data_IF_970571351761
#
_entry.id   IF_970571351761
#
_cell.length_a   1.000
_cell.length_b   1.000
_cell.length_c   1.000
_cell.angle_alpha   90.00
_cell.angle_beta   90.00
_cell.angle_gamma   90.00
#
_symmetry.space_group_name_H-M   'P 1'
#
loop_
_entity.id
_entity.type
_entity.pdbx_description
1 polymer ?
#
# COMPACT_ATOMS: atom_id res chain seq x y z
N UNK A 1 30.64 52.74 39.81
CA UNK A 1 31.07 52.30 38.74
C UNK A 1 30.36 50.45 38.32
N UNK A 2 29.26 50.33 37.62
CA UNK A 2 28.18 49.42 36.92
C UNK A 2 29.00 48.77 36.12
N UNK A 3 29.34 47.38 36.31
CA UNK A 3 30.07 46.81 35.09
C UNK A 3 28.83 46.17 34.62
N UNK A 4 28.82 46.41 33.01
CA UNK A 4 28.00 46.05 32.18
C UNK A 4 28.18 44.47 31.51
N UNK A 5 27.88 43.65 32.02
CA UNK A 5 27.60 42.10 31.74
C UNK A 5 26.94 41.83 30.38
N UNK A 6 27.49 41.35 28.98
CA UNK A 6 27.50 41.49 28.17
C UNK A 6 26.93 39.76 27.82
N UNK A 7 25.70 39.32 27.85
CA UNK A 7 25.66 37.70 27.39
C UNK A 7 25.45 37.47 25.90
N UNK A 8 26.40 37.19 25.65
CA UNK A 8 26.70 36.92 24.20
C UNK A 8 25.17 35.38 23.62
N UNK A 9 24.49 35.25 23.68
CA UNK A 9 23.60 34.46 23.10
C UNK A 9 23.97 33.99 21.92
N UNK A 10 25.02 32.60 21.74
CA UNK A 10 25.46 31.94 20.64
C UNK A 10 23.94 30.90 20.16
N UNK A 11 23.27 31.44 19.02
CA UNK A 11 22.02 30.47 18.88
C UNK A 11 22.69 29.78 17.84
N UNK A 12 22.83 28.68 17.96
CA UNK A 12 23.16 27.82 17.22
C UNK A 12 21.66 27.26 16.67
N UNK A 13 21.34 27.27 14.96
CA UNK A 13 20.47 27.08 14.10
C UNK A 13 21.04 25.91 13.59
N UNK A 14 20.74 24.86 14.24
CA UNK A 14 20.63 23.24 13.58
C UNK A 14 19.52 22.96 12.51
N UNK A 15 20.43 22.84 11.20
CA UNK A 15 19.69 22.60 10.32
C UNK A 15 19.23 21.48 9.95
N UNK A 16 18.03 21.20 10.97
CA UNK A 16 17.23 19.61 10.38
C UNK A 16 17.10 20.10 9.27
N UNK A 17 17.73 18.98 8.11
CA UNK A 17 17.30 18.95 6.90
C UNK A 17 16.19 17.49 7.38
N UNK A 18 14.77 17.81 7.18
CA UNK A 18 13.74 17.28 6.55
C UNK A 18 14.29 16.40 5.49
N UNK A 19 15.06 15.19 5.64
CA UNK A 19 14.54 14.44 4.42
C UNK A 19 12.73 14.01 4.12
N UNK A 20 12.11 14.73 3.36
CA UNK A 20 11.28 14.28 3.11
C UNK A 20 11.45 13.17 1.89
N UNK A 21 10.78 12.19 2.47
CA UNK A 21 10.79 10.84 1.78
C UNK A 21 10.28 11.45 0.43
N UNK A 22 11.25 11.52 -0.98
CA UNK A 22 11.21 11.86 -2.31
C UNK A 22 10.60 10.87 -3.20
N UNK A 23 9.15 10.32 -3.08
CA UNK A 23 8.94 9.12 -4.17
C UNK A 23 9.30 9.79 -5.52
N UNK A 24 10.38 9.03 -6.72
CA UNK A 24 10.98 8.97 -7.67
C UNK A 24 9.64 8.86 -8.78
N UNK A 25 8.93 10.33 -9.57
CA UNK A 25 8.09 10.70 -10.43
C UNK A 25 8.22 9.66 -11.56
N UNK A 26 7.48 9.22 -12.24
CA UNK A 26 7.81 8.28 -13.54
C UNK A 26 8.69 7.07 -13.54
N UNK A 27 9.43 6.90 -12.60
CA UNK A 27 10.14 5.65 -12.67
C UNK A 27 9.86 4.49 -12.93
N UNK A 28 8.88 4.43 -12.15
CA UNK A 28 7.94 2.87 -12.80
C UNK A 28 7.16 3.05 -13.85
N UNK A 29 6.75 1.91 -14.88
CA UNK A 29 5.23 2.05 -15.47
C UNK A 29 4.71 1.10 -15.10
N UNK A 30 3.26 1.35 -15.23
CA UNK A 30 2.31 0.22 -15.69
C UNK A 30 2.80 -0.98 -15.85
N UNK A 31 2.80 -2.42 -14.91
CA UNK A 31 3.13 -3.48 -15.73
C UNK A 31 2.10 -4.00 -16.76
N UNK A 32 1.07 -3.43 -16.88
CA UNK A 32 0.39 -4.07 -18.09
C UNK A 32 0.09 -3.28 -19.35
N UNK A 33 0.17 -3.50 -20.49
CA UNK A 33 -0.19 -3.11 -21.81
C UNK A 33 -1.74 -2.34 -21.69
N UNK A 34 -2.38 -1.93 -21.16
CA UNK A 34 -3.99 -1.64 -21.34
C UNK A 34 -4.00 -0.59 -19.67
N UNK A 35 -5.10 0.33 -20.53
CA UNK A 35 -4.79 1.53 -19.59
C UNK A 35 -5.04 1.30 -17.50
N UNK A 36 -4.47 2.02 -16.57
CA UNK A 36 -4.55 1.33 -15.74
C UNK A 36 -5.67 1.69 -14.68
N UNK A 37 -6.53 0.89 -14.42
CA UNK A 37 -7.54 1.43 -13.65
C UNK A 37 -7.30 0.01 -12.60
N UNK A 38 -8.12 0.45 -11.36
CA UNK A 38 -7.86 -0.27 -10.29
C UNK A 38 -9.33 -0.76 -9.89
N UNK A 39 -9.22 -1.84 -9.42
CA UNK A 39 -10.04 -2.75 -8.51
C UNK A 39 -10.23 -2.71 -6.86
N UNK A 40 -8.94 -1.94 -6.46
CA UNK A 40 -8.58 -1.91 -4.88
C UNK A 40 -7.35 -1.12 -4.76
N UNK A 41 -7.35 -0.10 -4.24
CA UNK A 41 -6.05 0.89 -3.99
C UNK A 41 -5.78 0.53 -2.80
N UNK A 42 -4.58 1.22 -2.24
CA UNK A 42 -3.65 1.09 -1.10
C UNK A 42 -4.24 1.26 -0.36
N UNK A 43 -3.98 0.74 1.02
CA UNK A 43 -4.56 1.21 2.53
C UNK A 43 -6.17 1.15 2.42
N UNK A 44 -6.93 0.27 1.65
CA UNK A 44 -8.33 0.05 1.80
C UNK A 44 -8.30 -1.46 2.89
N UNK A 45 -8.82 -0.84 3.76
CA UNK A 45 -9.89 -1.89 4.80
C UNK A 45 -10.24 -2.58 4.18
N UNK A 46 -9.30 -4.15 4.74
CA UNK A 46 -9.71 -5.57 4.51
C UNK A 46 -10.09 -5.92 6.32
N UNK A 47 -11.01 -7.33 6.17
CA UNK A 47 -11.60 -8.08 7.44
C UNK A 47 -10.67 -7.73 8.65
N UNK A 48 -9.30 -7.96 8.28
CA UNK A 48 -8.15 -8.22 9.15
C UNK A 48 -6.96 -7.91 8.56
N UNK A 49 -6.59 -7.19 7.90
CA UNK A 49 -5.50 -6.25 7.04
C UNK A 49 -5.83 -5.16 6.47
N UNK A 50 -4.65 -4.45 6.25
CA UNK A 50 -4.75 -3.16 5.20
C UNK A 50 -4.19 -4.04 3.78
N UNK A 51 -5.05 -3.53 2.90
CA UNK A 51 -4.59 -3.39 1.25
C UNK A 51 -3.20 -3.03 1.25
N UNK A 52 -2.02 -3.88 0.85
CA UNK A 52 -0.49 -3.57 1.16
C UNK A 52 0.00 -2.87 -0.36
N UNK A 53 -1.03 -2.86 -1.30
CA UNK A 53 -0.73 -2.46 -2.34
C UNK A 53 -1.90 -2.05 -3.57
N UNK A 54 -1.94 -2.03 -4.70
CA UNK A 54 -2.75 -1.80 -5.61
C UNK A 54 -3.33 -2.97 -7.00
N UNK A 55 -4.97 -3.41 -6.96
CA UNK A 55 -4.88 -4.09 -7.00
C UNK A 55 -5.47 -3.64 -9.05
N UNK A 56 -4.67 -4.07 -9.97
CA UNK A 56 -4.99 -3.61 -10.79
C UNK A 56 -6.00 -4.27 -11.74
N UNK A 57 -6.52 -3.94 -12.75
CA UNK A 57 -7.75 -4.82 -13.08
C UNK A 57 -7.25 -4.83 -14.73
N UNK A 58 -7.42 -6.44 -14.87
CA UNK A 58 -7.29 -7.51 -16.20
C UNK A 58 -8.66 -7.30 -17.01
N UNK A 59 -10.00 -6.54 -16.58
CA UNK A 59 -10.87 -6.61 -17.78
C UNK A 59 -11.75 -8.44 -17.69
N UNK A 60 -11.29 -8.63 -16.01
CA UNK A 60 -11.79 -9.96 -15.85
C UNK A 60 -11.18 -10.85 -17.01
N UNK A 61 -10.47 -10.90 -17.50
CA UNK A 61 -9.05 -12.05 -18.22
C UNK A 61 -7.66 -12.38 -17.20
N UNK A 62 -7.58 -13.63 -17.27
CA UNK A 62 -6.24 -14.25 -17.12
C UNK A 62 -5.59 -13.85 -18.62
N UNK A 63 -4.39 -14.29 -17.95
CA UNK A 63 -2.89 -14.29 -19.43
C UNK A 63 -2.84 -13.07 -20.09
N UNK A 64 -3.24 -11.96 -19.51
CA UNK A 64 -2.20 -10.78 -20.07
C UNK A 64 -0.93 -11.01 -19.90
N UNK A 65 0.12 -10.13 -20.37
CA UNK A 65 1.62 -10.35 -20.47
C UNK A 65 1.44 -8.76 -19.45
N UNK A 66 2.34 -9.29 -18.40
CA UNK A 66 2.49 -8.13 -17.28
C UNK A 66 3.89 -8.37 -17.39
N UNK A 67 5.14 -6.97 -17.49
CA UNK A 67 5.95 -6.36 -17.45
C UNK A 67 6.45 -6.10 -16.42
N UNK A 68 8.00 -6.15 -15.96
CA UNK A 68 8.84 -5.35 -15.10
C UNK A 68 8.18 -3.96 -15.27
N UNK A 69 8.21 -3.19 -13.93
CA UNK A 69 8.09 -1.92 -14.09
C UNK A 69 8.97 -1.02 -13.49
N UNK A 70 10.11 -1.27 -13.51
CA UNK A 70 11.60 -0.56 -13.73
C UNK A 70 12.51 -1.55 -14.07
N UNK A 71 14.19 -1.22 -14.39
CA UNK A 71 14.95 -2.16 -14.40
C UNK A 71 15.42 -2.67 -13.11
N UNK A 72 15.92 -3.49 -12.93
CA UNK A 72 16.33 -4.54 -11.49
C UNK A 72 16.69 -6.18 -11.92
N UNK A 73 16.64 -6.56 -11.11
CA UNK A 73 16.64 -8.48 -11.20
C UNK A 73 15.27 -8.68 -10.03
N UNK A 74 15.30 -10.09 -10.68
CA UNK A 74 14.47 -11.12 -9.77
C UNK A 74 14.78 -11.65 -8.23
N UNK A 75 14.83 -10.81 -7.58
CA UNK A 75 15.54 -11.48 -6.02
C UNK A 75 14.72 -12.58 -5.51
N UNK A 76 13.22 -12.44 -5.69
CA UNK A 76 12.33 -13.83 -5.23
C UNK A 76 11.07 -14.27 -5.98
N UNK A 77 10.97 -15.15 -5.63
CA UNK A 77 9.70 -15.68 -6.40
C UNK A 77 9.29 -16.50 -5.23
N UNK A 78 7.91 -16.90 -4.58
CA UNK A 78 6.83 -17.28 -4.57
C UNK A 78 5.71 -18.48 -5.14
N UNK A 79 5.43 -19.51 -5.06
CA UNK A 79 4.33 -20.35 -5.26
C UNK A 79 3.88 -20.54 -3.80
N UNK A 80 2.36 -20.36 -3.80
CA UNK A 80 1.59 -20.87 -2.29
C UNK A 80 0.30 -20.94 -2.58
N UNK A 81 -0.63 -21.70 -2.10
CA UNK A 81 -1.99 -22.10 -2.18
C UNK A 81 -2.72 -20.63 -1.73
N UNK A 82 -2.42 -19.84 -0.83
CA UNK A 82 -3.26 -18.74 -0.22
C UNK A 82 -2.51 -17.40 -0.77
N UNK A 83 -2.41 -16.53 0.41
CA UNK A 83 -1.90 -15.14 -0.24
C UNK A 83 -1.86 -14.70 -1.43
N UNK A 84 -0.19 -14.08 -1.80
CA UNK A 84 -0.11 -14.01 -3.53
C UNK A 84 -0.15 -14.82 -4.15
N UNK A 85 -0.54 -16.25 -4.36
CA UNK A 85 -0.23 -17.08 -4.87
C UNK A 85 1.18 -17.69 -5.51
N UNK A 86 1.10 -17.62 -7.18
CA UNK A 86 2.40 -17.12 -7.84
C UNK A 86 2.51 -15.84 -7.71
N UNK A 87 4.13 -15.33 -7.31
CA UNK A 87 4.25 -14.13 -7.17
C UNK A 87 5.82 -14.02 -7.50
N UNK A 88 6.41 -12.55 -8.38
CA UNK A 88 7.87 -12.05 -8.35
C UNK A 88 7.88 -10.70 -7.52
N UNK A 89 9.18 -10.96 -7.19
CA UNK A 89 9.50 -9.70 -6.37
C UNK A 89 10.71 -9.29 -7.32
N UNK A 90 11.05 -8.29 -7.81
CA UNK A 90 12.13 -7.40 -8.25
C UNK A 90 12.61 -6.20 -7.57
N UNK A 91 13.94 -6.38 -6.92
CA UNK A 91 14.45 -5.43 -6.78
C UNK A 91 15.38 -4.45 -7.90
N UNK A 92 15.02 -3.41 -7.61
CA UNK A 92 15.62 -2.12 -8.45
C UNK A 92 16.82 -1.34 -7.15
N UNK A 93 17.49 -0.74 -8.68
CA UNK A 93 18.84 0.27 -8.15
C UNK A 93 18.23 1.23 -7.33
N UNK A 94 17.19 1.79 -6.89
CA UNK A 94 16.67 2.88 -6.20
C UNK A 94 16.71 2.27 -4.66
N UNK A 95 16.96 1.21 -4.52
CA UNK A 95 16.40 0.74 -2.98
C UNK A 95 14.50 0.18 -2.88
N UNK A 96 13.61 -0.15 -4.14
CA UNK A 96 12.71 -0.50 -3.72
C UNK A 96 12.65 -1.94 -4.24
N UNK A 97 12.11 -2.35 -4.14
CA UNK A 97 11.09 -3.69 -4.60
C UNK A 97 9.76 -3.44 -5.02
N UNK A 98 9.45 -4.08 -6.46
CA UNK A 98 7.69 -4.46 -6.84
C UNK A 98 7.96 -5.70 -6.37
N UNK A 99 6.17 -6.04 -6.13
CA UNK A 99 5.57 -7.57 -6.21
C UNK A 99 4.89 -7.23 -7.44
N UNK A 100 4.35 -8.75 -7.53
CA UNK A 100 3.54 -8.45 -9.34
C UNK A 100 2.82 -9.88 -8.38
N UNK A 101 1.58 -10.15 -7.85
CA UNK A 101 0.82 -11.27 -7.11
C UNK A 101 -0.38 -11.43 -8.29
N UNK A 102 -0.79 -12.93 -8.01
CA UNK A 102 -2.01 -13.42 -8.20
C UNK A 102 -1.55 -14.18 -9.61
N UNK A 103 -0.09 -14.26 -10.06
CA UNK A 103 0.19 -14.67 -11.62
C UNK A 103 -0.11 -16.06 -11.83
N UNK A 104 -0.82 -16.16 -13.22
CA UNK A 104 -1.29 -17.42 -13.50
C UNK A 104 0.48 -18.23 -13.88
N UNK A 105 1.21 -17.83 -14.76
CA UNK A 105 2.08 -18.21 -15.43
C UNK A 105 3.97 -17.23 -15.26
N UNK A 106 4.98 -18.46 -15.01
CA UNK A 106 5.94 -17.41 -15.09
C UNK A 106 6.44 -17.69 -16.54
N UNK A 107 7.90 -16.59 -16.83
CA UNK A 107 8.15 -16.59 -18.35
C UNK A 107 8.63 -17.57 -18.35
N UNK A 108 9.41 -18.45 -19.62
CA UNK A 108 9.22 -19.62 -19.70
C UNK A 108 10.69 -20.25 -18.91
N UNK A 109 12.13 -19.43 -18.75
CA UNK A 109 13.21 -19.89 -17.99
C UNK A 109 13.09 -19.79 -16.33
N UNK A 110 12.20 -18.62 -15.99
CA UNK A 110 11.77 -18.69 -14.20
C UNK A 110 10.66 -19.92 -14.30
N UNK A 111 9.60 -20.27 -15.06
CA UNK A 111 9.15 -21.13 -14.75
C UNK A 111 9.61 -22.69 -14.80
N UNK A 112 10.91 -23.05 -15.46
CA UNK A 112 11.87 -24.25 -15.40
C UNK A 112 12.54 -24.30 -14.14
N UNK A 113 13.22 -22.97 -13.69
CA UNK A 113 13.53 -23.10 -12.58
C UNK A 113 12.66 -23.29 -11.13
N UNK A 114 11.79 -22.56 -11.50
CA UNK A 114 10.69 -22.72 -9.85
C UNK A 114 10.67 -24.39 -9.86
N UNK A 115 10.30 -25.05 -11.25
CA UNK A 115 9.70 -26.41 -11.26
C UNK A 115 10.88 -27.39 -10.74
N UNK A 116 11.84 -27.14 -11.33
CA UNK A 116 12.96 -27.72 -10.77
C UNK A 116 13.76 -27.89 -9.18
N UNK A 117 13.50 -26.28 -8.93
CA UNK A 117 12.97 -26.19 -6.98
C UNK A 117 12.29 -26.75 -6.68
N UNK A 118 11.03 -26.97 -7.13
CA UNK A 118 9.47 -27.54 -6.47
C UNK A 118 10.03 -28.82 -6.33
N UNK A 119 10.72 -29.75 -7.49
CA UNK A 119 11.12 -30.98 -7.37
C UNK A 119 12.32 -31.30 -6.66
N UNK A 120 13.43 -30.57 -6.57
CA UNK A 120 14.23 -31.06 -5.33
C UNK A 120 14.05 -30.57 -3.65
N UNK A 121 12.87 -29.75 -3.39
CA UNK A 121 11.87 -29.96 -2.14
C UNK A 121 11.40 -30.14 -2.06
N UNK A 122 10.66 -31.34 -3.04
CA UNK A 122 9.80 -32.35 -2.98
C UNK A 122 8.38 -31.24 -2.58
N UNK A 123 7.99 -30.40 -3.33
CA UNK A 123 7.11 -29.33 -2.11
C UNK A 123 6.59 -28.55 -3.50
N UNK A 124 5.41 -28.54 -4.02
CA UNK A 124 4.98 -27.44 -4.70
C UNK A 124 5.06 -26.27 -4.33
N UNK A 125 4.97 -26.22 -2.91
CA UNK A 125 4.75 -24.05 -2.05
C UNK A 125 6.58 -24.39 -2.20
N UNK A 126 7.24 -23.05 -2.80
CA UNK A 126 8.18 -22.38 -2.58
C UNK A 126 8.18 -21.02 -2.06
N UNK A 127 9.12 -21.11 -1.64
CA UNK A 127 9.51 -19.10 -1.88
C UNK A 127 11.37 -19.53 -1.50
N UNK A 128 11.47 -18.60 -2.96
CA UNK A 128 12.89 -19.09 -3.62
C UNK A 128 13.77 -17.81 -3.19
N UNK A 129 14.54 -17.07 -2.86
CA UNK A 129 15.37 -16.23 -3.07
C UNK A 129 16.63 -16.73 -4.32
N UNK A 130 16.65 -15.80 -4.81
CA UNK A 130 17.62 -15.72 -6.32
C UNK A 130 18.76 -14.97 -6.30
N UNK A 131 19.52 -15.42 -6.86
CA UNK A 131 21.00 -14.13 -6.54
C UNK A 131 20.83 -13.41 -7.36
N UNK A 132 21.07 -11.92 -7.63
CA UNK A 132 20.88 -10.72 -8.32
C UNK A 132 21.26 -10.95 -10.31
N UNK A 133 22.22 -11.88 -10.06
CA UNK A 133 22.75 -12.36 -11.61
C UNK A 133 22.42 -13.12 -12.66
N UNK A 134 21.02 -14.21 -12.14
CA UNK A 134 20.52 -15.23 -12.23
C UNK A 134 19.21 -14.54 -13.17
N UNK A 135 18.52 -13.71 -13.03
CA UNK A 135 17.74 -13.13 -13.79
C UNK A 135 17.58 -11.71 -13.84
N UNK A 136 18.47 -10.96 -14.71
CA UNK A 136 18.41 -9.64 -14.65
C UNK A 136 16.85 -8.83 -15.84
N UNK A 137 16.42 -7.63 -15.52
CA UNK A 137 15.19 -7.60 -16.07
C UNK A 137 15.71 -5.96 -15.91
N UNK A 138 15.39 -5.65 -17.30
CA UNK A 138 14.67 -4.21 -17.92
C UNK A 138 13.43 -3.52 -18.03
N UNK A 139 12.83 -2.70 -17.24
CA UNK A 139 12.06 -1.79 -17.56
C UNK A 139 10.72 -2.67 -18.41
N UNK A 140 9.89 -2.67 -19.26
CA UNK A 140 9.01 -3.69 -19.67
C UNK A 140 9.58 -4.52 -20.50
N UNK A 141 10.54 -5.41 -19.85
CA UNK A 141 10.35 -6.99 -20.20
C UNK A 141 9.64 -7.85 -19.68
N UNK A 142 8.62 -8.71 -20.41
CA UNK A 142 7.97 -9.64 -20.15
C UNK A 142 8.12 -10.46 -19.03
N UNK A 143 7.37 -10.27 -17.87
CA UNK A 143 8.36 -11.56 -16.62
C UNK A 143 6.75 -12.59 -16.31
N UNK A 144 5.70 -12.32 -16.84
CA UNK A 144 4.74 -13.10 -16.60
C UNK A 144 3.06 -13.57 -17.29
N UNK A 145 2.48 -14.30 -16.96
CA UNK A 145 0.82 -13.93 -17.58
C UNK A 145 -0.12 -13.76 -16.10
N UNK A 146 -0.98 -12.59 -16.57
CA UNK A 146 -1.69 -12.11 -14.89
C UNK A 146 -2.73 -13.46 -14.90
N UNK A 147 -3.25 -13.69 -13.88
CA UNK A 147 -3.94 -14.62 -13.23
C UNK A 147 -5.20 -14.22 -11.97
N UNK A 148 -5.44 -15.01 -11.41
CA UNK A 148 -6.05 -14.80 -10.37
C UNK A 148 -5.94 -16.67 -8.99
N UNK A 149 -4.62 -16.68 -8.72
CA UNK A 149 -3.88 -17.88 -8.23
C UNK A 149 -3.82 -17.12 -6.53
N UNK A 150 -4.00 -17.84 -5.41
CA UNK A 150 -3.75 -17.71 -4.42
C UNK A 150 -5.23 -17.67 -3.58
N UNK A 151 -4.54 -15.98 -2.81
CA UNK A 151 -5.88 -15.57 -2.23
C UNK A 151 -7.00 -14.28 -3.28
N UNK A 152 -7.58 -14.75 -4.43
CA UNK A 152 -7.88 -13.95 -5.49
C UNK A 152 -9.20 -13.76 -5.64
N UNK A 153 -10.32 -13.08 -5.24
CA UNK A 153 -11.77 -13.53 -5.91
C UNK A 153 -11.86 -13.23 -7.62
N UNK A 154 -10.83 -13.11 -8.40
CA UNK A 154 -11.34 -12.80 -9.76
C UNK A 154 -9.95 -11.84 -10.65
N UNK A 155 -9.49 -12.51 -12.08
CA UNK A 155 -8.40 -11.64 -12.31
C UNK A 155 -8.14 -10.35 -12.07
N UNK A 156 -6.93 -10.28 -11.96
CA UNK A 156 -6.62 -8.88 -11.50
C UNK A 156 -4.75 -9.01 -11.49
N UNK A 157 -3.83 -8.29 -11.15
CA UNK A 157 -2.93 -7.85 -10.99
C UNK A 157 -2.47 -7.16 -9.79
N UNK A 158 -2.43 -7.88 -8.56
CA UNK A 158 -2.02 -7.06 -7.04
C UNK A 158 -0.40 -7.00 -7.44
N UNK A 159 -0.21 -5.77 -6.81
CA UNK A 159 1.11 -4.82 -7.82
C UNK A 159 1.22 -3.94 -6.39
N UNK A 160 2.56 -4.36 -5.53
CA UNK A 160 3.17 -3.86 -4.42
C UNK A 160 4.52 -2.79 -4.82
N UNK A 161 4.81 -1.52 -4.09
CA UNK A 161 6.33 -0.72 -4.18
C UNK A 161 6.63 -0.95 -3.24
N UNK A 162 7.51 -1.42 -2.48
CA UNK A 162 8.32 -2.16 -0.94
C UNK A 162 9.74 -1.03 -1.04
N UNK A 163 10.13 -0.50 0.20
CA UNK A 163 11.17 -0.46 0.56
C UNK A 163 12.21 -1.67 0.66
N UNK A 164 13.10 -1.90 -0.10
CA UNK A 164 13.95 -3.48 0.19
C UNK A 164 14.34 -3.85 1.75
N UNK A 165 14.82 -2.54 1.92
CA UNK A 165 15.61 -3.26 3.44
C UNK A 165 14.69 -2.95 4.48
N UNK A 166 13.43 -2.48 4.50
CA UNK A 166 12.48 -2.63 5.61
C UNK A 166 11.35 -3.59 5.54
N UNK A 167 11.43 -3.90 4.41
CA UNK A 167 9.58 -4.52 3.70
C UNK A 167 8.89 -3.41 3.65
N UNK A 168 8.06 -2.52 4.03
CA UNK A 168 7.72 -1.52 4.33
C UNK A 168 6.87 -1.48 3.09
N UNK A 169 5.58 -1.70 2.79
CA UNK A 169 4.66 -1.28 1.30
C UNK A 169 4.88 0.26 1.60
N UNK A 170 5.16 0.93 0.02
CA UNK A 170 5.02 2.59 0.32
C UNK A 170 3.58 2.68 -1.14
N UNK A 171 3.04 3.30 -0.66
CA UNK A 171 1.93 3.90 -1.32
C UNK A 171 2.11 3.94 -2.82
N UNK A 172 1.78 3.23 -4.32
CA UNK A 172 2.38 3.13 -5.25
C UNK A 172 1.31 4.24 -5.80
N UNK A 173 0.42 5.43 -5.59
CA UNK A 173 -0.13 6.14 -6.12
C UNK A 173 1.24 7.32 -6.10
N UNK A 174 1.83 7.25 -4.60
CA UNK A 174 2.83 8.74 -5.15
C UNK A 174 3.87 8.49 -5.84
N UNK A 175 3.63 7.25 -7.03
CA UNK A 175 5.08 7.48 -8.07
C UNK A 175 4.29 7.92 -8.92
N UNK A 176 2.87 8.52 -9.13
CA UNK A 176 2.36 9.26 -10.34
C UNK A 176 2.29 8.12 -11.54
N UNK A 177 1.80 6.61 -11.17
CA UNK A 177 1.17 6.31 -12.08
C UNK A 177 -0.15 7.10 -13.03
N UNK A 178 -0.36 6.56 -14.01
CA UNK A 178 -1.32 7.68 -14.81
C UNK A 178 -2.76 6.91 -14.70
N UNK A 179 -3.09 7.19 -13.36
CA UNK A 179 -4.52 6.78 -12.42
C UNK A 179 -5.12 8.22 -12.91
N UNK A 180 -6.00 8.03 -13.66
CA UNK A 180 -7.40 9.35 -13.81
C UNK A 180 -8.13 9.56 -12.40
N UNK A 181 -7.77 10.82 -11.63
CA UNK A 181 -8.42 10.66 -10.20
C UNK A 181 -8.91 12.51 -10.23
N UNK A 182 -10.05 12.30 -10.23
CA UNK A 182 -10.36 13.81 -9.83
C UNK A 182 -12.22 13.63 -8.82
N UNK A 183 -12.12 12.88 -8.35
CA UNK A 183 -13.18 12.51 -7.69
C UNK A 183 -13.02 12.95 -5.97
N UNK A 184 -13.48 13.73 -5.71
CA UNK A 184 -12.99 14.13 -3.76
C UNK A 184 -13.82 12.65 -3.40
N UNK A 185 -13.02 12.35 -1.89
CA UNK A 185 -13.63 10.99 -1.34
C UNK A 185 -15.23 11.69 -0.51
N UNK A 186 -15.90 11.00 0.05
CA UNK A 186 -16.96 10.89 0.37
C UNK A 186 -17.18 9.98 1.91
N UNK A 187 -17.44 11.30 2.59
CA UNK A 187 -17.58 10.56 4.54
C UNK A 187 -19.50 10.62 4.30
N UNK A 188 -20.11 9.35 4.69
CA UNK A 188 -21.08 8.98 4.34
C UNK A 188 -21.54 8.27 5.95
N UNK A 189 -20.85 8.11 6.89
CA UNK A 189 -20.77 8.02 8.75
C UNK A 189 -20.20 8.26 9.14
N UNK A 190 -20.49 9.03 10.24
CA UNK A 190 -19.73 9.72 11.45
C UNK A 190 -20.65 8.39 12.76
N UNK A 191 -19.12 8.14 13.66
CA UNK A 191 -19.99 7.32 15.01
C UNK A 191 -18.99 8.06 15.84
N UNK A 192 -19.35 8.39 16.84
CA UNK A 192 -18.91 8.59 17.85
C UNK A 192 -18.88 7.61 19.57
N UNK A 193 -18.03 7.24 19.84
CA UNK A 193 -17.74 6.51 21.06
C UNK A 193 -17.03 6.70 22.30
N UNK A 194 -17.41 6.77 23.73
CA UNK A 194 -17.39 6.64 24.20
C UNK A 194 -15.84 6.44 25.10
N UNK A 195 -14.72 6.90 24.86
CA UNK A 195 -13.57 6.14 25.60
C UNK A 195 -13.51 6.04 27.03
N UNK A 196 -14.62 6.33 28.01
CA UNK A 196 -14.71 5.39 29.29
C UNK A 196 -15.48 4.02 29.16
N UNK A 197 -15.68 3.32 28.19
CA UNK A 197 -16.37 1.89 28.18
C UNK A 197 -15.32 1.41 26.71
N UNK A 198 -15.86 0.42 26.87
CA UNK A 198 -15.24 -0.72 26.11
C UNK A 198 -16.41 -0.15 24.53
N UNK A 199 -15.25 0.19 23.68
CA UNK A 199 -15.92 -0.34 22.01
C UNK A 199 -16.60 -1.09 22.11
N UNK A 200 -16.45 -2.31 22.42
CA UNK A 200 -17.45 -3.98 22.44
C UNK A 200 -18.87 -3.83 23.19
N UNK A 201 -18.53 -2.88 23.92
CA UNK A 201 -20.10 -3.63 25.16
C UNK A 201 -20.42 -2.06 25.05
N UNK A 202 -20.59 -0.82 23.52
CA UNK A 202 -21.53 -0.11 23.51
C UNK A 202 -21.75 0.09 22.33
N UNK A 203 -22.97 0.56 21.99
CA UNK A 203 -23.29 1.29 20.90
C UNK A 203 -23.01 2.41 20.56
N UNK A 204 -22.33 2.85 19.26
CA UNK A 204 -21.72 4.00 18.88
C UNK A 204 -22.98 4.99 18.44
N UNK A 205 -22.56 6.13 18.91
CA UNK A 205 -24.06 7.38 19.06
C UNK A 205 -23.41 7.94 17.47
N UNK A 206 -24.56 7.78 16.13
CA UNK A 206 -24.30 7.99 15.20
C UNK A 206 -24.51 9.64 15.11
N UNK A 207 -23.47 10.41 14.30
CA UNK A 207 -23.72 11.67 14.31
C UNK A 207 -23.99 12.27 12.73
N UNK A 208 -24.90 13.23 13.00
CA UNK A 208 -25.22 13.84 11.65
C UNK A 208 -25.33 14.99 11.30
N UNK A 209 -24.00 15.38 9.45
CA UNK A 209 -23.41 16.01 9.33
C UNK A 209 -24.44 17.89 10.02
N UNK A 210 -23.36 18.42 10.37
CA UNK A 210 -23.72 19.40 11.08
C UNK A 210 -24.82 19.60 11.64
N UNK A 211 -24.57 18.62 12.65
CA UNK A 211 -25.88 18.48 14.03
C UNK A 211 -25.11 18.64 15.40
N UNK A 212 -25.73 19.39 16.22
CA UNK A 212 -24.93 18.93 17.68
C UNK A 212 -25.19 18.15 18.28
N UNK A 213 -24.27 17.33 19.20
CA UNK A 213 -24.94 16.30 19.77
C UNK A 213 -24.61 16.59 21.23
N UNK A 214 -25.32 15.70 22.36
CA UNK A 214 -24.85 16.20 23.60
C UNK A 214 -23.64 14.80 24.08
N UNK A 215 -22.62 15.39 24.68
CA UNK A 215 -21.74 14.44 24.99
C UNK A 215 -21.73 14.02 26.56
N UNK A 216 -22.23 12.92 27.11
CA UNK A 216 -21.77 12.52 28.42
C UNK A 216 -20.70 11.92 28.62
N UNK A 217 -19.58 12.25 28.51
CA UNK A 217 -18.40 12.19 28.58
C UNK A 217 -17.03 12.97 28.20
N UNK A 218 -16.29 12.41 29.06
CA UNK A 218 -14.79 13.25 28.83
C UNK A 218 -13.77 13.14 27.82
N UNK A 219 -13.84 11.80 27.56
CA UNK A 219 -12.81 10.96 26.72
C UNK A 219 -13.87 10.84 25.62
N UNK A 220 -14.06 11.14 24.35
CA UNK A 220 -14.31 10.18 23.30
C UNK A 220 -13.75 10.10 21.89
N UNK A 221 -13.77 9.24 21.15
CA UNK A 221 -13.46 9.12 20.01
C UNK A 221 -14.34 9.10 18.69
N UNK A 222 -14.08 9.42 17.58
CA UNK A 222 -15.17 9.14 16.18
C UNK A 222 -14.29 7.92 15.55
N UNK A 223 -15.18 7.52 14.75
CA UNK A 223 -14.92 6.41 13.93
C UNK A 223 -15.98 6.81 12.46
N UNK A 224 -15.11 7.28 11.24
CA UNK A 224 -15.70 8.05 10.13
C UNK A 224 -15.65 6.42 8.95
N UNK A 225 -17.07 6.08 8.46
CA UNK A 225 -17.53 5.81 6.76
C UNK A 225 -16.78 6.51 6.17
N UNK A 226 -15.94 6.27 5.49
CA UNK A 226 -15.71 7.04 3.89
C UNK A 226 -15.18 6.32 3.07
N UNK A 227 -15.38 6.62 1.80
CA UNK A 227 -14.52 6.13 0.38
C UNK A 227 -14.38 7.67 -0.47
N UNK A 228 -13.22 6.22 -1.38
CA UNK A 228 -12.95 6.88 -2.25
C UNK A 228 -13.38 6.45 -3.65
N UNK A 229 -13.38 7.11 -4.79
CA UNK A 229 -13.59 6.90 -6.38
C UNK A 229 -12.72 7.62 -7.27
N UNK A 230 -11.81 6.37 -7.65
CA UNK A 230 -11.42 6.89 -8.88
C UNK A 230 -11.87 7.11 -10.07
N UNK A 231 -11.79 7.89 -11.07
CA UNK A 231 -13.02 9.03 -12.21
C UNK A 231 -12.72 7.54 -13.05
N UNK A 232 -13.90 7.88 -13.87
CA UNK A 232 -14.58 6.56 -14.28
C UNK A 232 -14.76 5.05 -13.95
N UNK A 233 -14.84 4.94 -11.84
CA UNK A 233 -14.90 3.69 -11.15
C UNK A 233 -15.98 3.65 -10.92
N UNK A 234 -16.25 2.83 -10.36
CA UNK A 234 -17.52 2.91 -9.43
C UNK A 234 -17.60 2.11 -8.09
N UNK A 235 -16.11 1.54 -8.13
CA UNK A 235 -15.33 0.60 -7.16
C UNK A 235 -15.11 1.68 -5.77
N UNK A 236 -15.45 1.22 -4.42
CA UNK A 236 -15.21 2.43 -3.69
C UNK A 236 -14.01 1.67 -3.25
N UNK A 237 -13.21 3.00 -2.84
CA UNK A 237 -11.81 2.52 -2.73
C UNK A 237 -11.53 3.23 -1.28
N UNK A 238 -10.27 2.51 -0.48
CA UNK A 238 -9.78 3.76 1.24
C UNK A 238 -9.59 4.74 0.57
N UNK A 239 -9.41 5.94 1.83
CA UNK A 239 -9.21 7.21 1.81
C UNK A 239 -7.78 7.33 1.98
N UNK A 240 -7.28 7.94 1.34
CA UNK A 240 -5.53 8.55 1.69
C UNK A 240 -5.16 9.08 3.08
N UNK A 241 -6.32 9.81 3.24
CA UNK A 241 -5.67 11.03 4.67
C UNK A 241 -6.75 11.63 5.17
N UNK A 242 -7.16 11.39 6.45
CA UNK A 242 -8.00 12.27 7.23
C UNK A 242 -7.38 12.87 8.51
N UNK A 243 -8.14 14.33 8.35
CA UNK A 243 -7.37 15.28 9.85
C UNK A 243 -9.15 15.53 10.82
N UNK A 244 -8.91 15.48 11.84
CA UNK A 244 -9.82 16.01 12.92
C UNK A 244 -9.07 17.31 13.39
N UNK A 245 -10.15 18.05 13.20
CA UNK A 245 -9.80 19.70 13.83
C UNK A 245 -11.25 19.68 14.79
N UNK A 246 -10.52 20.63 16.10
CA UNK A 246 -11.42 20.89 17.01
C UNK A 246 -10.96 22.43 17.54
N UNK A 247 -12.13 23.23 16.98
CA UNK A 247 -11.94 24.87 16.86
C UNK A 247 -10.66 25.50 16.26
N UNK A 248 -10.19 24.51 15.14
CA UNK A 248 -9.84 25.01 13.82
C UNK A 248 -7.97 24.35 14.35
N UNK A 249 -7.96 24.27 15.68
CA UNK A 249 -6.85 23.21 15.89
C UNK A 249 -6.75 21.81 15.60
N UNK A 250 -5.29 20.99 14.89
CA UNK A 250 -5.33 19.56 14.44
C UNK A 250 -5.30 19.07 15.94
N UNK A 251 -6.13 18.01 16.40
CA UNK A 251 -5.68 16.70 17.13
C UNK A 251 -5.54 15.53 16.63
N UNK A 252 -5.88 15.05 15.59
CA UNK A 252 -5.30 13.70 15.13
C UNK A 252 -5.50 13.66 12.92
N UNK A 253 -4.61 12.86 13.11
CA UNK A 253 -4.23 13.39 11.41
C UNK A 253 -3.69 11.74 11.09
N UNK A 254 -3.90 10.94 10.18
CA UNK A 254 -3.56 9.99 9.31
C UNK A 254 -3.11 10.04 8.06
N UNK A 255 -2.29 9.92 7.67
CA UNK A 255 -1.57 9.38 6.15
C UNK A 255 -0.72 8.34 5.84
N UNK A 256 -1.25 7.74 4.73
CA UNK A 256 -1.30 6.03 4.25
C UNK A 256 -0.30 6.68 3.13
N UNK A 257 1.26 7.29 3.76
CA UNK A 257 2.44 6.88 2.74
C UNK A 257 3.14 5.59 2.80
N UNK A 258 3.13 4.91 3.77
CA UNK A 258 3.32 3.32 3.53
C UNK A 258 2.74 2.73 4.92
N UNK A 259 2.98 1.87 5.01
CA UNK A 259 2.47 0.92 5.72
C UNK A 259 3.08 -0.56 5.94
N UNK A 260 3.64 -1.07 7.28
CA UNK A 260 4.55 -1.78 7.41
C UNK A 260 3.50 -3.32 7.35
N UNK A 261 4.05 -4.81 7.42
CA UNK A 261 3.21 -5.96 7.50
C UNK A 261 3.23 -6.59 9.03
N UNK A 262 3.61 -5.51 9.89
CA UNK A 262 3.85 -5.90 11.44
C UNK A 262 2.75 -4.40 11.89
N UNK A 263 2.17 -3.55 11.17
CA UNK A 263 1.21 -2.71 11.73
C UNK A 263 -0.13 -3.11 10.82
N UNK A 264 0.00 -4.03 10.06
CA UNK A 264 -1.61 -4.30 9.27
C UNK A 264 -1.89 -5.70 10.38
N UNK A 265 -0.76 -6.58 11.07
CA UNK A 265 -1.63 -7.27 11.89
C UNK A 265 -2.03 -6.60 12.91
N UNK A 266 -1.86 -5.45 13.46
CA UNK A 266 -2.39 -4.46 15.07
C UNK A 266 -4.14 -4.10 14.36
N UNK A 267 -4.28 -4.69 13.44
CA UNK A 267 -6.01 -4.12 12.92
C UNK A 267 -6.67 -5.18 14.17
N UNK A 268 -6.51 -6.29 14.45
CA UNK A 268 -7.32 -6.88 14.81
C UNK A 268 -7.75 -6.73 16.42
N UNK A 269 -6.79 -5.30 17.55
CA UNK A 269 -6.98 -4.61 18.67
C UNK A 269 -8.38 -3.96 19.04
#
# INVERSE_FOLDING_TARGET
MVKKVVILLCIYFINISLFAQTYPQNYFRNPLDIPMKLVANFGEIRANHWHMGLDIRTNQRVNLPVHAAADGYIARVSVEPGGFGQAIYINHPNGTTTLYGHLNAFFPTLAQYVKEQQYAQQSWRVNLNIPANMFPVKKGDFIALSGSTGASEGPHVHFEIRDTKTENCLNPLLFNFPIADAVPPTVYRIAMYDRNKSTYLQSPQMVAKGSAIKVGSNRISFAVGAADRFSNSTNPNGIYSARVLMDGTLVSEFILNNISYDDTRSMRN
#
